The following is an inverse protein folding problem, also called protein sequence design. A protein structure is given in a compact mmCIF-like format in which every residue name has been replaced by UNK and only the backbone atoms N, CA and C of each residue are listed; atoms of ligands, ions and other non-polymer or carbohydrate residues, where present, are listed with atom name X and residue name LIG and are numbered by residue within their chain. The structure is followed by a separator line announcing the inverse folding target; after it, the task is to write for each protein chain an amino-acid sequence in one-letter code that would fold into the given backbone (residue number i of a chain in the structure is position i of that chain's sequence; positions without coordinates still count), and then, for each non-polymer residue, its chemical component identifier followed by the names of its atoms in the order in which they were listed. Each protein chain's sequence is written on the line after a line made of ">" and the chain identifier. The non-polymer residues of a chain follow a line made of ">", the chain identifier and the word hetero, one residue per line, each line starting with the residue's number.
data_IF_623194835565
#
_entry.id   IF_623194835565
#
_cell.length_a   1.000
_cell.length_b   1.000
_cell.length_c   1.000
_cell.angle_alpha   90.00
_cell.angle_beta   90.00
_cell.angle_gamma   90.00
#
_symmetry.space_group_name_H-M   'P 1'
#
loop_
_entity.id
_entity.type
_entity.pdbx_description
1 polymer ?
#
# COMPACT_ATOMS: atom_id res chain seq x y z
N UNK A 1 26.35 1.01 11.73
CA UNK A 1 26.60 1.07 12.91
C UNK A 1 27.39 0.32 14.14
N UNK A 2 27.48 -0.55 13.74
CA UNK A 2 27.36 -1.84 15.03
C UNK A 2 28.86 -2.38 14.32
N UNK A 3 29.40 -2.04 13.23
CA UNK A 3 30.80 -2.67 12.38
C UNK A 3 31.52 -1.60 12.58
N UNK A 4 31.15 -0.53 12.37
CA UNK A 4 31.51 0.86 12.15
C UNK A 4 32.52 1.43 13.57
N UNK A 5 31.96 0.91 14.50
CA UNK A 5 32.18 1.09 15.99
C UNK A 5 32.98 0.24 16.83
N UNK A 6 33.52 -0.98 16.13
CA UNK A 6 34.05 -2.18 16.23
C UNK A 6 33.33 -2.85 17.33
N UNK A 7 31.88 -2.89 17.66
CA UNK A 7 31.44 -4.04 18.56
C UNK A 7 30.83 -5.16 17.71
N UNK A 8 30.55 -5.18 16.39
CA UNK A 8 30.43 -6.17 15.50
C UNK A 8 31.43 -6.54 14.53
N UNK A 9 31.32 -7.82 14.37
CA UNK A 9 32.60 -8.07 13.05
C UNK A 9 31.83 -8.23 11.51
N UNK A 10 32.90 -8.40 10.83
CA UNK A 10 32.84 -7.75 9.08
C UNK A 10 31.95 -9.09 8.95
N UNK A 11 32.43 -10.08 9.43
CA UNK A 11 32.15 -11.75 8.47
C UNK A 11 30.80 -11.86 9.14
N UNK A 12 30.07 -11.20 9.68
CA UNK A 12 28.27 -11.90 10.03
C UNK A 12 27.19 -11.64 8.68
N UNK A 13 27.46 -11.75 7.85
CA UNK A 13 26.33 -11.71 6.89
C UNK A 13 26.93 -12.21 5.62
N UNK A 14 26.09 -13.58 6.09
CA UNK A 14 26.00 -14.60 4.83
C UNK A 14 25.61 -14.31 3.41
N UNK A 15 24.99 -13.54 3.10
CA UNK A 15 23.96 -12.82 1.58
C UNK A 15 25.36 -11.88 1.34
N UNK A 16 26.51 -11.04 2.11
CA UNK A 16 27.21 -10.46 1.51
C UNK A 16 28.50 -11.39 0.89
N UNK A 17 28.63 -12.73 1.87
CA UNK A 17 29.78 -13.72 1.27
C UNK A 17 30.99 -13.05 1.35
N UNK A 18 32.16 -13.90 0.72
CA UNK A 18 33.68 -13.38 1.25
C UNK A 18 33.67 -12.10 0.13
N UNK A 19 33.43 -11.86 -0.47
CA UNK A 19 33.39 -10.52 -1.24
C UNK A 19 32.37 -9.56 -0.32
N UNK A 20 31.86 -9.58 0.69
CA UNK A 20 30.60 -8.13 1.73
C UNK A 20 32.08 -7.95 2.19
N UNK A 21 33.03 -9.16 3.13
CA UNK A 21 33.62 -9.36 3.98
C UNK A 21 34.65 -8.60 3.38
N UNK A 22 35.63 -8.98 2.29
CA UNK A 22 36.37 -7.91 1.47
C UNK A 22 36.36 -6.40 1.35
N UNK A 23 35.48 -6.57 1.06
CA UNK A 23 34.70 -4.92 0.93
C UNK A 23 34.75 -4.25 2.32
N UNK A 24 34.08 -4.72 3.18
CA UNK A 24 34.20 -4.06 4.30
C UNK A 24 35.59 -4.17 5.08
N UNK A 25 36.55 -5.15 5.22
CA UNK A 25 37.68 -4.91 5.41
C UNK A 25 38.49 -3.87 4.82
N UNK A 26 38.91 -3.72 3.69
CA UNK A 26 39.51 -2.73 2.50
C UNK A 26 38.71 -1.15 3.51
N UNK A 27 37.44 -1.11 3.55
CA UNK A 27 36.94 0.34 3.85
C UNK A 27 37.52 0.73 5.04
N UNK A 28 37.41 -0.44 6.06
CA UNK A 28 37.75 -0.08 7.37
C UNK A 28 39.15 -0.39 8.19
N UNK A 29 39.98 -1.01 7.02
CA UNK A 29 41.32 -1.05 7.63
C UNK A 29 41.79 -1.73 8.40
N UNK A 30 40.94 -3.03 8.04
CA UNK A 30 41.15 -4.36 9.21
C UNK A 30 41.12 -5.63 8.34
N UNK A 31 42.02 -6.33 8.76
CA UNK A 31 42.29 -7.88 8.24
C UNK A 31 41.22 -8.98 7.41
N UNK A 32 40.05 -8.96 6.61
CA UNK A 32 39.48 -9.81 6.32
C UNK A 32 39.09 -11.74 6.72
N UNK A 33 37.90 -11.83 7.82
CA UNK A 33 38.29 -12.82 8.48
C UNK A 33 37.34 -13.67 7.60
N UNK A 34 37.18 -15.24 7.84
CA UNK A 34 36.30 -16.19 7.11
C UNK A 34 34.91 -16.02 7.79
N UNK A 35 34.15 -15.85 6.47
CA UNK A 35 32.48 -16.30 7.71
C UNK A 35 32.35 -16.89 8.47
N UNK A 36 31.71 -15.87 9.09
CA UNK A 36 30.85 -16.55 10.34
C UNK A 36 29.60 -17.40 10.29
N UNK A 37 29.51 -18.82 9.89
CA UNK A 37 28.72 -20.08 9.54
C UNK A 37 28.13 -20.22 11.16
N UNK A 38 27.95 -19.45 12.38
CA UNK A 38 27.10 -19.79 13.24
C UNK A 38 25.73 -18.23 12.30
N UNK A 39 25.74 -17.31 11.48
CA UNK A 39 24.95 -16.31 11.21
C UNK A 39 24.08 -17.25 9.94
N UNK A 40 24.37 -18.37 9.37
CA UNK A 40 24.00 -18.78 8.26
C UNK A 40 25.43 -19.16 7.06
N UNK A 41 24.74 -19.60 5.73
CA UNK A 41 25.69 -20.36 4.75
C UNK A 41 25.75 -19.23 3.31
N UNK A 42 25.69 -18.68 2.96
CA UNK A 42 25.54 -18.38 1.50
C UNK A 42 24.94 -18.89 0.74
N UNK A 43 23.65 -18.74 0.21
CA UNK A 43 22.47 -19.15 -0.53
C UNK A 43 22.89 -18.61 -2.45
N UNK A 44 23.08 -20.00 -2.74
CA UNK A 44 22.79 -19.89 -4.58
C UNK A 44 22.00 -18.96 -5.10
N UNK A 45 22.39 -17.88 -6.18
CA UNK A 45 21.49 -16.96 -6.53
C UNK A 45 19.91 -17.60 -7.01
N UNK A 46 19.27 -17.16 -6.66
CA UNK A 46 17.58 -17.83 -6.91
C UNK A 46 17.00 -16.93 -7.51
N UNK A 47 15.78 -16.87 -8.51
CA UNK A 47 14.81 -16.64 -8.58
C UNK A 47 12.92 -16.79 -8.20
N UNK A 48 12.01 -16.16 -8.04
CA UNK A 48 11.09 -16.51 -7.92
C UNK A 48 10.06 -17.06 -9.00
N UNK A 49 9.54 -18.23 -9.11
CA UNK A 49 8.79 -18.55 -10.29
C UNK A 49 7.39 -18.83 -9.32
N UNK A 50 6.13 -18.12 -10.45
CA UNK A 50 4.92 -18.31 -9.73
C UNK A 50 4.18 -19.62 -11.00
N UNK A 51 3.91 -20.39 -9.76
CA UNK A 51 2.77 -21.52 -10.62
C UNK A 51 1.56 -20.77 -11.06
N UNK A 52 1.17 -20.05 -12.47
CA UNK A 52 0.01 -19.96 -13.14
C UNK A 52 -1.30 -20.17 -12.59
N UNK A 53 -1.42 -21.87 -12.86
CA UNK A 53 -2.15 -22.22 -12.48
C UNK A 53 -2.75 -22.36 -10.89
N UNK A 54 -2.18 -21.99 -9.68
CA UNK A 54 -2.78 -22.51 -8.53
C UNK A 54 -2.62 -20.94 -8.18
N UNK A 55 -2.28 -19.85 -9.10
CA UNK A 55 -2.52 -18.23 -8.88
C UNK A 55 -4.03 -17.87 -8.96
N UNK A 56 -4.49 -16.85 -7.34
CA UNK A 56 -5.94 -16.68 -7.59
C UNK A 56 -5.80 -15.64 -7.62
N UNK A 57 -5.18 -14.55 -7.88
CA UNK A 57 -4.44 -12.76 -7.71
C UNK A 57 -4.85 -12.42 -6.83
N UNK A 58 -4.33 -12.50 -5.60
CA UNK A 58 -4.22 -12.07 -4.40
C UNK A 58 -3.36 -11.37 -3.85
N UNK A 59 -2.31 -10.77 -4.60
CA UNK A 59 -1.58 -9.49 -4.93
C UNK A 59 -0.48 -9.48 -3.56
N UNK A 60 -0.51 -10.55 -2.58
CA UNK A 60 0.20 -10.38 -1.62
C UNK A 60 1.89 -9.89 -2.19
N UNK A 61 2.23 -11.19 -2.71
CA UNK A 61 3.20 -11.10 -3.34
C UNK A 61 3.98 -9.76 -4.45
N UNK A 62 2.93 -9.50 -4.69
CA UNK A 62 3.43 -8.07 -5.51
C UNK A 62 3.44 -6.94 -4.46
N UNK A 63 2.50 -6.80 -3.55
CA UNK A 63 2.97 -5.89 -2.27
C UNK A 63 4.17 -5.92 -1.25
N UNK A 64 4.87 -7.13 -1.32
CA UNK A 64 6.05 -7.71 -0.73
C UNK A 64 7.32 -7.36 -1.56
N UNK A 65 6.87 -7.53 -2.79
CA UNK A 65 8.26 -7.64 -4.11
C UNK A 65 8.76 -6.29 -3.36
N UNK A 66 10.10 -5.73 -3.28
CA UNK A 66 10.60 -4.59 -2.60
C UNK A 66 11.10 -4.00 -4.18
N UNK A 67 11.39 -5.16 -5.43
CA UNK A 67 11.49 -4.14 -6.91
C UNK A 67 10.58 -3.94 -7.61
N UNK A 68 9.64 -4.45 -7.10
CA UNK A 68 8.77 -4.32 -8.43
C UNK A 68 8.68 -5.50 -9.49
N UNK A 69 9.20 -6.55 -9.36
CA UNK A 69 9.60 -7.43 -10.36
C UNK A 69 8.32 -8.73 -10.68
N UNK A 70 7.09 -8.50 -9.60
CA UNK A 70 6.14 -8.74 -10.01
C UNK A 70 5.26 -8.26 -10.52
N UNK A 71 4.34 -8.83 -11.60
CA UNK A 71 3.39 -8.40 -12.28
C UNK A 71 2.20 -8.99 -12.21
N UNK A 72 1.29 -8.12 -12.34
CA UNK A 72 -0.50 -9.13 -12.42
C UNK A 72 -1.43 -7.91 -11.78
N UNK A 73 -2.43 -8.53 -11.75
CA UNK A 73 -3.72 -7.95 -10.60
C UNK A 73 -4.74 -8.27 -9.93
N UNK A 74 -5.61 -7.79 -9.12
CA UNK A 74 -6.06 -8.68 -8.09
C UNK A 74 -7.21 -9.22 -9.52
N UNK A 75 -7.13 -10.85 -8.51
CA UNK A 75 -7.99 -11.97 -9.43
C UNK A 75 -7.81 -12.05 -10.83
N UNK A 76 -6.46 -11.54 -11.04
CA UNK A 76 -5.77 -12.08 -12.12
C UNK A 76 -4.58 -12.68 -11.71
N UNK A 77 -4.11 -13.80 -12.49
CA UNK A 77 -2.73 -14.11 -11.98
C UNK A 77 -1.43 -13.69 -12.31
N UNK A 78 -0.34 -13.89 -11.56
CA UNK A 78 0.63 -12.86 -11.28
C UNK A 78 1.65 -14.06 -12.12
N UNK A 79 2.78 -13.11 -12.29
CA UNK A 79 4.53 -13.53 -12.66
C UNK A 79 5.50 -12.47 -12.48
N UNK A 80 6.53 -13.53 -12.52
CA UNK A 80 7.95 -12.95 -12.24
C UNK A 80 8.41 -12.29 -13.98
N UNK A 81 9.08 -10.91 -13.13
CA UNK A 81 10.02 -10.35 -14.28
C UNK A 81 11.29 -11.25 -13.73
N UNK A 82 11.83 -12.21 -14.53
CA UNK A 82 12.89 -12.85 -13.77
C UNK A 82 14.60 -12.02 -13.81
N UNK A 83 14.67 -11.36 -14.80
CA UNK A 83 15.72 -10.56 -14.80
C UNK A 83 15.86 -9.43 -13.58
N UNK A 84 14.50 -9.22 -13.15
CA UNK A 84 14.45 -7.97 -11.91
C UNK A 84 14.18 -8.39 -10.89
N UNK A 85 14.45 -9.84 -10.58
CA UNK A 85 13.80 -10.62 -9.47
C UNK A 85 15.38 -10.43 -9.04
N UNK A 86 15.39 -10.22 -7.69
CA UNK A 86 16.45 -10.08 -6.92
C UNK A 86 16.70 -11.30 -5.71
N UNK A 87 16.09 -12.11 -5.80
CA UNK A 87 15.84 -13.45 -4.80
C UNK A 87 15.80 -13.64 -3.36
N UNK A 88 14.98 -12.50 -3.11
CA UNK A 88 15.11 -12.16 -1.75
C UNK A 88 14.01 -13.22 -1.04
N UNK A 89 13.11 -13.95 -1.32
CA UNK A 89 12.30 -14.65 -1.00
C UNK A 89 11.03 -13.82 -0.31
N UNK A 90 11.07 -12.68 -0.26
CA UNK A 90 10.01 -12.09 0.73
C UNK A 90 8.37 -12.12 0.05
N UNK A 91 8.31 -13.08 -1.07
CA UNK A 91 6.77 -12.76 -1.93
C UNK A 91 6.62 -14.56 -1.51
N UNK A 92 7.11 -15.42 -1.34
CA UNK A 92 7.01 -16.81 -0.03
C UNK A 92 6.27 -17.25 0.47
N UNK A 93 6.59 -16.05 1.81
CA UNK A 93 5.72 -16.36 2.99
C UNK A 93 4.27 -15.94 3.01
N UNK A 94 3.58 -14.71 2.15
CA UNK A 94 2.68 -14.01 2.01
C UNK A 94 1.60 -14.75 1.31
N UNK A 95 2.37 -16.00 0.73
CA UNK A 95 1.58 -16.04 -0.73
C UNK A 95 0.52 -17.34 -0.01
N UNK A 96 -0.93 -17.19 -0.05
CA UNK A 96 -1.62 -18.16 0.33
C UNK A 96 -1.77 -19.94 0.08
N UNK A 97 -1.77 -19.64 -1.21
CA UNK A 97 -1.51 -20.91 -2.36
C UNK A 97 -0.23 -21.70 -2.25
N UNK A 98 0.84 -21.12 -1.04
CA UNK A 98 2.00 -21.76 -1.48
C UNK A 98 2.37 -21.79 -3.23
N UNK A 99 1.99 -20.92 -4.11
CA UNK A 99 2.03 -21.16 -5.42
C UNK A 99 3.40 -20.89 -5.98
N UNK A 100 4.12 -20.37 -5.12
CA UNK A 100 5.71 -19.66 -5.40
C UNK A 100 7.03 -20.67 -4.59
N UNK A 101 7.90 -20.18 -6.21
CA UNK A 101 8.80 -21.51 -5.56
C UNK A 101 10.16 -20.72 -5.99
N UNK A 102 11.51 -20.89 -5.40
CA UNK A 102 12.36 -20.16 -5.58
C UNK A 102 13.01 -21.46 -6.42
N UNK A 103 14.04 -21.08 -7.56
CA UNK A 103 14.66 -21.69 -9.01
C UNK A 103 16.22 -21.21 -8.99
N UNK A 104 16.89 -21.94 -8.36
CA UNK A 104 18.20 -21.66 -8.90
C UNK A 104 19.23 -20.94 -10.11
N UNK A 105 19.46 -20.08 -10.19
CA UNK A 105 20.26 -19.30 -11.40
C UNK A 105 21.42 -19.78 -11.55
N UNK A 106 22.07 -20.52 -13.01
CA UNK A 106 23.60 -20.74 -13.15
C UNK A 106 24.22 -20.18 -13.66
N UNK A 107 23.86 -18.83 -13.07
CA UNK A 107 24.42 -17.43 -13.34
C UNK A 107 25.33 -17.00 -13.01
N UNK A 108 26.69 -17.55 -13.23
CA UNK A 108 27.96 -17.14 -12.72
C UNK A 108 28.30 -15.60 -13.27
N UNK A 109 27.61 -14.61 -12.82
CA UNK A 109 27.62 -13.06 -13.66
C UNK A 109 29.07 -12.59 -13.09
N UNK A 110 29.78 -11.90 -13.73
CA UNK A 110 31.10 -11.19 -13.16
C UNK A 110 30.94 -10.21 -12.63
N UNK A 111 31.98 -10.24 -11.53
CA UNK A 111 31.16 -8.90 -10.72
C UNK A 111 31.10 -7.87 -10.92
N UNK A 112 31.34 -7.43 -12.50
CA UNK A 112 30.65 -6.01 -12.76
C UNK A 112 29.23 -6.08 -13.19
N UNK A 113 28.92 -7.30 -14.01
CA UNK A 113 27.51 -7.78 -14.06
C UNK A 113 26.70 -7.49 -12.65
N UNK A 114 27.31 -7.98 -11.63
CA UNK A 114 26.56 -8.37 -10.41
C UNK A 114 26.34 -6.70 -9.69
N UNK A 115 27.36 -5.82 -9.86
CA UNK A 115 27.35 -4.61 -9.33
C UNK A 115 25.99 -3.72 -10.16
N UNK A 116 25.72 -3.77 -11.27
CA UNK A 116 25.13 -3.22 -12.37
C UNK A 116 23.75 -3.78 -11.54
N UNK A 117 23.81 -4.83 -12.04
CA UNK A 117 22.08 -5.33 -11.11
C UNK A 117 21.86 -5.34 -10.07
N UNK A 118 23.06 -4.64 -8.90
CA UNK A 118 22.59 -4.82 -7.78
C UNK A 118 22.22 -2.92 -7.64
N UNK A 119 23.24 -2.28 -8.67
CA UNK A 119 22.43 -0.97 -9.01
C UNK A 119 21.26 -0.21 -9.31
N UNK A 120 20.66 -1.52 -10.46
CA UNK A 120 19.28 -1.21 -10.77
C UNK A 120 18.33 -1.73 -9.72
N UNK A 121 18.43 -2.80 -9.38
CA UNK A 121 17.83 -3.09 -7.80
C UNK A 121 17.75 -1.71 -7.03
N UNK A 122 18.30 -1.42 -6.50
CA UNK A 122 18.20 -0.13 -5.73
C UNK A 122 17.44 0.92 -6.09
N UNK A 123 17.55 1.33 -7.82
CA UNK A 123 17.11 2.13 -8.52
C UNK A 123 15.64 2.05 -8.29
N UNK A 124 15.28 0.87 -8.56
CA UNK A 124 13.80 0.08 -8.58
C UNK A 124 12.89 0.37 -7.31
N UNK A 125 14.28 -0.15 -6.69
CA UNK A 125 13.89 -0.48 -5.06
C UNK A 125 13.24 1.48 -4.43
N UNK A 126 14.00 2.05 -4.94
CA UNK A 126 13.81 3.81 -4.58
C UNK A 126 12.69 4.59 -5.03
N UNK A 127 12.12 3.79 -6.62
CA UNK A 127 11.23 4.35 -7.45
C UNK A 127 10.14 3.64 -6.56
N UNK A 128 9.92 2.44 -6.08
CA UNK A 128 8.84 1.99 -5.48
C UNK A 128 8.80 2.81 -4.10
N UNK A 129 10.03 3.30 -3.93
CA UNK A 129 9.47 4.17 -2.33
C UNK A 129 8.39 5.55 -2.40
N UNK A 130 9.46 5.91 -3.81
CA UNK A 130 8.72 7.15 -4.02
C UNK A 130 7.18 6.71 -5.05
N UNK A 131 6.71 5.97 -4.84
CA UNK A 131 5.46 5.38 -5.88
C UNK A 131 4.62 5.35 -4.39
N UNK A 132 5.15 4.51 -3.33
CA UNK A 132 3.91 4.32 -2.86
C UNK A 132 3.77 5.34 -1.46
N UNK A 133 4.58 6.06 -1.58
CA UNK A 133 4.72 7.46 -1.25
C UNK A 133 3.37 8.57 -1.86
N UNK A 134 3.82 8.58 -3.49
CA UNK A 134 3.07 9.32 -4.17
C UNK A 134 1.20 9.05 -3.57
N UNK A 135 1.18 7.25 -3.60
CA UNK A 135 -0.15 6.90 -3.41
C UNK A 135 -0.65 6.79 -2.40
N UNK A 136 -0.01 6.95 -1.30
CA UNK A 136 -0.54 7.07 0.31
C UNK A 136 -1.25 8.83 -0.23
N UNK A 137 -0.14 9.52 -0.62
CA UNK A 137 -0.78 10.95 -0.52
C UNK A 137 -2.01 11.51 -1.37
N UNK A 138 -2.05 10.89 -2.56
CA UNK A 138 -3.26 10.79 -3.66
C UNK A 138 -4.61 9.77 -2.82
N UNK A 139 -4.08 8.83 -2.19
CA UNK A 139 -5.38 8.53 -1.32
C UNK A 139 -5.75 9.41 -0.25
N UNK A 140 -4.66 9.77 0.26
CA UNK A 140 -5.29 10.38 1.66
C UNK A 140 -6.21 11.86 0.81
N UNK A 141 -5.71 12.70 -0.29
CA UNK A 141 -6.47 13.76 -0.83
C UNK A 141 -7.69 13.34 -1.02
N UNK A 142 -8.14 12.00 -1.72
CA UNK A 142 -9.33 11.25 -2.17
C UNK A 142 -10.11 11.26 -0.87
N UNK A 143 -9.85 10.35 0.27
CA UNK A 143 -10.14 10.31 1.51
C UNK A 143 -11.22 12.30 1.82
N UNK A 144 -9.84 13.02 1.80
CA UNK A 144 -10.16 14.73 2.26
C UNK A 144 -11.53 14.99 1.52
N UNK A 145 -11.63 15.00 0.18
CA UNK A 145 -12.34 14.85 -1.14
C UNK A 145 -13.71 14.53 -1.00
N UNK A 146 -13.94 13.17 -0.47
CA UNK A 146 -15.29 12.81 -0.33
C UNK A 146 -15.74 12.78 1.00
N UNK A 147 -14.84 13.48 1.88
CA UNK A 147 -15.31 13.82 3.54
C UNK A 147 -15.86 14.98 3.29
N UNK A 148 -15.28 15.85 2.61
CA UNK A 148 -16.01 17.53 2.51
C UNK A 148 -17.66 17.72 1.26
N UNK A 149 -16.95 16.53 0.24
CA UNK A 149 -18.66 16.75 -0.26
C UNK A 149 -19.50 15.88 0.58
N UNK A 150 -19.15 15.11 1.53
CA UNK A 150 -20.92 14.07 2.11
C UNK A 150 -21.16 15.34 3.54
N UNK A 151 -20.15 16.11 3.59
CA UNK A 151 -20.17 17.15 4.92
C UNK A 151 -21.15 17.98 4.10
N UNK A 152 -20.71 18.69 3.30
CA UNK A 152 -21.66 19.84 2.23
C UNK A 152 -23.25 19.19 2.05
N UNK A 153 -23.03 18.42 1.48
CA UNK A 153 -24.44 17.22 0.90
C UNK A 153 -25.20 17.44 2.65
N UNK A 154 -24.83 16.87 3.12
CA UNK A 154 -25.58 16.48 4.52
C UNK A 154 -25.86 18.10 5.14
N UNK A 155 -25.12 19.08 5.16
CA UNK A 155 -25.69 20.24 5.10
C UNK A 155 -27.14 21.07 4.71
N UNK A 156 -26.84 20.83 3.10
CA UNK A 156 -27.57 21.48 2.22
C UNK A 156 -29.09 20.63 2.39
N UNK A 157 -29.25 18.92 2.50
CA UNK A 157 -30.38 18.44 3.27
C UNK A 157 -30.52 19.38 4.60
N UNK A 158 -30.35 19.05 5.37
CA UNK A 158 -30.60 19.47 6.80
C UNK A 158 -31.01 21.16 5.86
N UNK A 159 -30.63 21.93 5.52
CA UNK A 159 -31.36 23.12 5.44
C UNK A 159 -32.71 22.92 5.27
N UNK A 160 -32.52 22.05 3.44
CA UNK A 160 -33.81 21.81 3.13
C UNK A 160 -34.85 21.23 3.50
N UNK A 161 -34.44 20.07 4.52
CA UNK A 161 -35.97 20.03 5.87
C UNK A 161 -36.38 20.89 6.60
N UNK A 162 -35.05 21.56 7.13
CA UNK A 162 -35.69 22.75 7.94
C UNK A 162 -36.88 23.81 6.78
N UNK A 163 -36.38 24.63 5.87
CA UNK A 163 -37.58 25.37 5.09
C UNK A 163 -38.57 24.75 5.09
N UNK A 164 -38.74 23.60 4.63
CA UNK A 164 -39.58 22.09 4.42
C UNK A 164 -40.58 22.50 5.59
N UNK A 165 -40.13 21.84 6.56
CA UNK A 165 -41.20 22.08 7.78
C UNK A 165 -41.38 23.65 8.40
N UNK A 166 -40.67 24.57 8.07
CA UNK A 166 -41.67 26.01 8.33
C UNK A 166 -42.41 26.46 7.52
N UNK A 167 -42.33 26.07 6.00
CA UNK A 167 -43.27 26.40 5.06
C UNK A 167 -44.91 25.07 5.52
N UNK A 168 -44.64 24.13 5.84
CA UNK A 168 -45.76 23.14 5.98
C UNK A 168 -46.35 23.77 7.74
N UNK A 169 -45.42 24.17 8.55
CA UNK A 169 -46.36 25.12 9.33
C UNK A 169 -46.95 26.50 8.64
N UNK A 170 -46.57 27.11 8.75
CA UNK A 170 -47.12 28.40 8.06
C UNK A 170 -47.83 27.97 7.07
N UNK A 171 -48.64 27.04 6.03
CA UNK A 171 -49.51 26.46 5.53
C UNK A 171 -50.83 26.19 6.17
N UNK A 172 -50.08 25.38 7.47
CA UNK A 172 -51.68 24.35 8.27
C UNK A 172 -51.69 25.71 8.74
N UNK A 173 -50.97 26.75 9.37
CA UNK A 173 -51.72 27.80 10.12
C UNK A 173 -52.77 28.62 9.47
N UNK A 174 -52.46 29.16 8.29
CA UNK A 174 -53.03 29.41 7.35
C UNK A 174 -54.38 29.33 6.99
N UNK A 175 -54.48 27.70 6.70
CA UNK A 175 -55.43 26.91 6.69
C UNK A 175 -56.37 26.62 8.09
N UNK A 176 -56.10 26.99 8.75
CA UNK A 176 -56.99 26.54 10.07
C UNK A 176 -57.00 27.91 10.51
N UNK A 177 -56.98 29.39 10.14
CA UNK A 177 -57.38 30.77 10.43
C UNK A 177 -58.72 30.66 9.20
N UNK A 178 -58.41 30.39 8.04
CA UNK A 178 -59.47 30.57 7.15
C UNK A 178 -60.47 29.43 7.99
N UNK A 179 -60.23 28.28 8.38
CA UNK A 179 -61.57 27.29 8.89
C UNK A 179 -62.35 28.33 10.35
N UNK A 180 -61.67 29.03 10.92
CA UNK A 180 -62.05 29.64 12.21
C UNK A 180 -62.56 30.73 11.95
N UNK A 181 -62.88 31.98 10.61
CA UNK A 181 -63.34 32.72 9.58
C UNK A 181 -64.80 32.30 9.06
N UNK A 182 -64.67 31.20 9.10
CA UNK A 182 -65.81 30.42 8.50
C UNK A 182 -67.03 30.13 9.66
N UNK A 183 -66.91 30.36 10.71
CA UNK A 183 -67.61 29.88 11.88
C UNK A 183 -68.25 30.67 12.90
N UNK A 184 -68.29 32.12 12.77
CA UNK A 184 -68.59 33.29 13.70
C UNK A 184 -70.00 32.90 12.87
N UNK A 185 -71.08 32.64 13.76
CA UNK A 185 -72.32 33.02 13.40
C UNK A 185 -72.51 34.43 13.55
N UNK A 186 -73.66 34.94 12.43
CA UNK A 186 -74.60 36.32 11.72
C UNK A 186 -75.12 36.31 12.54
N UNK A 187 -74.55 36.70 14.50
CA UNK A 187 -75.56 37.10 15.34
C UNK A 187 -76.16 38.38 15.62
N UNK A 188 -77.04 39.01 14.13
CA UNK A 188 -77.36 40.18 14.01
C UNK A 188 -78.88 40.23 13.48
N UNK A 189 -79.88 39.93 14.05
CA UNK A 189 -80.82 39.65 13.26
C UNK A 189 -82.40 39.85 14.43
N UNK A 190 -82.24 39.83 15.62
CA UNK A 190 -83.74 39.60 16.09
C UNK A 190 -83.48 40.48 17.87
N UNK A 191 -83.59 41.54 17.46
CA UNK A 191 -84.57 42.99 18.23
C UNK A 191 -85.23 43.66 17.33
N UNK A 192 -86.42 43.59 17.43
CA UNK A 192 -87.64 44.96 17.08
C UNK A 192 -88.77 43.72 17.15
#
# INVERSE_FOLDING_TARGET
>A
VAIAEGRADINQCPPGDVEGIHKLAELLGVEPKPLNTAHGFPKPKMVAQIDEHLCIGCTFCIRSCPVDAIVGAAKQMHTVIATECTGCELCVDPCPMDCIHMIPINDKLSNEANKKAANVARSRYQFRLQRLARDKQTHRQSIKHKNNVQSESTVVTAELRKQTIVQTAIKRALTARKSHQHTLPNRLHELS
#
